data_IF_672795398306
#
_entry.id   IF_672795398306
#
_cell.length_a   1.000
_cell.length_b   1.000
_cell.length_c   1.000
_cell.angle_alpha   90.00
_cell.angle_beta   90.00
_cell.angle_gamma   90.00
#
_symmetry.space_group_name_H-M   'P 1'
#
loop_
_entity.id
_entity.type
_entity.pdbx_description
1 polymer ?
#
# COMPACT_ATOMS: atom_id res chain seq x y z
N UNK A 1 -17.52 -12.00 -10.76
CA UNK A 1 -18.33 -10.89 -11.03
C UNK A 1 -17.90 -9.72 -9.78
N UNK A 2 -17.59 -8.38 -10.23
CA UNK A 2 -17.69 -7.18 -9.15
C UNK A 2 -19.09 -6.62 -8.80
N UNK A 3 -19.45 -6.21 -7.43
CA UNK A 3 -20.27 -5.90 -6.61
C UNK A 3 -20.67 -4.07 -7.24
N UNK A 4 -19.56 -3.44 -8.33
CA UNK A 4 -19.47 -2.19 -8.63
C UNK A 4 -19.44 -1.98 -9.81
N UNK A 5 -19.91 -1.08 -10.41
CA UNK A 5 -19.90 -1.09 -12.12
C UNK A 5 -18.36 -0.53 -12.01
N UNK A 6 -17.70 -1.13 -13.69
CA UNK A 6 -16.41 -0.98 -13.82
C UNK A 6 -16.02 0.65 -13.83
N UNK A 7 -16.48 1.61 -13.96
CA UNK A 7 -16.78 3.00 -14.00
C UNK A 7 -15.86 3.16 -12.48
N UNK A 8 -16.80 2.76 -11.61
CA UNK A 8 -16.74 3.35 -10.35
C UNK A 8 -15.30 2.93 -9.62
N UNK A 9 -15.23 1.47 -9.74
CA UNK A 9 -14.38 0.56 -9.75
C UNK A 9 -12.61 1.03 -9.90
N UNK A 10 -12.95 1.78 -11.27
CA UNK A 10 -11.81 2.13 -11.76
C UNK A 10 -11.44 3.44 -11.09
N UNK A 11 -11.96 4.43 -10.79
CA UNK A 11 -12.63 5.93 -10.01
C UNK A 11 -12.10 5.44 -9.15
N UNK A 12 -12.39 4.89 -8.17
CA UNK A 12 -11.90 4.49 -6.72
C UNK A 12 -10.63 4.01 -6.45
N UNK A 13 -10.05 3.11 -6.89
CA UNK A 13 -9.06 2.85 -7.40
C UNK A 13 -7.78 3.79 -7.82
N UNK A 14 -8.42 4.42 -8.69
CA UNK A 14 -6.88 6.15 -8.84
C UNK A 14 -6.93 6.55 -7.56
N UNK A 15 -8.59 7.06 -6.87
CA UNK A 15 -8.32 7.97 -6.10
C UNK A 15 -7.80 7.00 -4.82
N UNK A 16 -7.73 6.06 -4.22
CA UNK A 16 -7.41 5.23 -3.52
C UNK A 16 -5.41 4.99 -3.36
N UNK A 17 -5.22 4.96 -4.83
CA UNK A 17 -3.73 4.69 -5.54
C UNK A 17 -3.06 5.84 -4.99
N UNK A 18 -4.16 7.16 -5.37
CA UNK A 18 -3.28 8.88 -5.15
C UNK A 18 -3.26 8.72 -3.41
N UNK A 19 -3.93 8.82 -2.75
CA UNK A 19 -4.14 9.08 -1.47
C UNK A 19 -3.05 7.94 -0.67
N UNK A 20 -2.96 6.71 -1.28
CA UNK A 20 -2.05 5.81 -0.84
C UNK A 20 -0.99 6.40 -0.38
N UNK A 21 -0.47 6.65 -2.35
CA UNK A 21 0.88 7.08 -2.27
C UNK A 21 1.47 8.24 -1.61
N UNK A 22 0.05 9.30 -1.93
CA UNK A 22 0.56 10.51 -0.54
C UNK A 22 1.34 10.04 0.64
N UNK A 23 0.26 8.86 1.26
CA UNK A 23 0.48 8.77 2.81
C UNK A 23 1.84 7.88 2.39
N UNK A 24 2.18 7.04 1.86
CA UNK A 24 3.79 6.21 1.64
C UNK A 24 4.59 7.37 1.74
N UNK A 25 4.94 8.11 0.69
CA UNK A 25 5.97 9.57 0.87
C UNK A 25 5.78 10.27 1.91
N UNK A 26 4.47 10.63 2.28
CA UNK A 26 4.56 11.66 3.87
C UNK A 26 5.20 10.92 5.29
N UNK A 27 4.82 9.24 5.42
CA UNK A 27 5.38 8.46 6.07
C UNK A 27 7.15 8.43 5.88
N UNK A 28 7.35 7.99 4.49
CA UNK A 28 8.97 7.99 4.04
C UNK A 28 9.60 9.28 4.28
N UNK A 29 9.21 10.40 4.24
CA UNK A 29 9.51 11.73 4.25
C UNK A 29 9.69 11.90 6.12
N UNK A 30 9.07 11.14 7.02
CA UNK A 30 8.41 11.53 8.60
C UNK A 30 10.07 10.62 9.19
N UNK A 31 10.30 9.09 8.29
CA UNK A 31 11.13 8.47 8.79
C UNK A 31 12.33 8.46 8.35
N UNK A 32 12.75 9.26 7.15
CA UNK A 32 14.38 9.76 6.59
C UNK A 32 14.97 11.20 7.07
N UNK A 33 14.14 11.47 8.61
CA UNK A 33 14.78 12.54 9.34
C UNK A 33 16.37 12.37 9.23
N UNK A 34 16.92 13.26 10.11
CA UNK A 34 18.39 13.06 10.03
C UNK A 34 18.74 12.12 11.67
N UNK A 35 17.87 12.03 12.52
CA UNK A 35 17.28 11.28 13.69
C UNK A 35 17.33 9.49 13.26
N UNK A 36 16.03 9.45 12.29
CA UNK A 36 16.03 8.16 11.26
C UNK A 36 17.01 7.81 10.89
N UNK A 37 17.13 7.96 9.49
CA UNK A 37 18.39 8.17 8.38
C UNK A 37 19.37 6.95 8.83
N UNK A 38 20.11 7.05 10.10
CA UNK A 38 21.08 6.15 10.09
C UNK A 38 20.58 4.72 10.38
N UNK A 39 19.47 4.67 11.06
CA UNK A 39 18.82 3.27 11.07
C UNK A 39 18.59 2.40 10.00
N UNK A 40 18.31 3.10 8.73
CA UNK A 40 18.06 2.90 7.55
C UNK A 40 19.58 2.13 6.33
N UNK A 41 20.92 2.55 7.20
CA UNK A 41 21.91 2.30 6.29
C UNK A 41 21.71 1.09 5.98
N UNK A 42 22.25 1.07 4.28
CA UNK A 42 22.47 -0.28 3.84
C UNK A 42 21.31 -0.84 3.07
N UNK A 43 20.05 -0.10 3.83
CA UNK A 43 18.77 -0.29 3.15
C UNK A 43 17.96 0.79 2.40
N UNK A 44 18.67 1.94 2.05
CA UNK A 44 18.55 3.29 1.50
C UNK A 44 19.51 3.25 0.32
N UNK A 45 19.62 2.80 -0.76
CA UNK A 45 20.65 3.11 -1.77
C UNK A 45 21.48 4.69 -1.92
N UNK A 46 22.66 4.39 -1.74
CA UNK A 46 23.34 5.82 -1.54
C UNK A 46 24.41 6.19 -2.65
N UNK A 47 24.96 6.83 -2.73
CA UNK A 47 25.94 7.39 -3.34
C UNK A 47 26.02 7.13 -4.90
N UNK A 48 26.97 6.59 -5.82
CA UNK A 48 26.74 6.61 -7.45
C UNK A 48 25.72 5.43 -7.27
N UNK A 49 25.03 4.37 -6.66
CA UNK A 49 24.20 3.86 -7.08
C UNK A 49 22.40 4.46 -6.66
N UNK A 50 22.67 5.99 -6.42
CA UNK A 50 21.28 6.46 -6.49
C UNK A 50 20.85 7.48 -7.18
N UNK A 51 21.96 8.06 -7.77
CA UNK A 51 21.90 8.69 -9.06
C UNK A 51 21.81 7.84 -10.66
N UNK A 52 22.24 6.68 -10.24
CA UNK A 52 21.57 6.12 -11.68
C UNK A 52 20.81 4.88 -11.68
N UNK A 53 19.42 4.96 -10.80
CA UNK A 53 18.87 3.59 -10.98
C UNK A 53 17.25 4.46 -10.02
N UNK A 54 16.66 4.99 -10.08
CA UNK A 54 15.19 5.82 -9.47
C UNK A 54 14.37 5.07 -10.45
N UNK A 55 13.70 4.27 -10.52
CA UNK A 55 13.64 3.37 -11.29
C UNK A 55 11.62 3.85 -10.66
N UNK A 56 11.31 5.29 -10.61
CA UNK A 56 9.36 5.68 -10.42
C UNK A 56 8.89 4.51 -10.82
N UNK A 57 8.52 4.29 -12.13
CA UNK A 57 7.58 3.36 -12.65
C UNK A 57 7.46 1.99 -12.08
N UNK A 58 9.00 1.50 -11.35
CA UNK A 58 8.67 0.18 -11.04
C UNK A 58 8.41 0.19 -9.40
N UNK A 59 8.65 1.63 -8.74
CA UNK A 59 7.86 1.29 -7.67
C UNK A 59 6.55 2.01 -7.55
N UNK A 60 6.00 2.56 -8.17
CA UNK A 60 4.80 2.85 -8.60
C UNK A 60 3.89 1.39 -8.87
N UNK A 61 4.49 1.30 -9.96
CA UNK A 61 3.29 -0.18 -10.19
C UNK A 61 3.74 -1.44 -9.57
N UNK A 62 4.64 -1.37 -8.34
CA UNK A 62 4.97 -2.26 -7.13
C UNK A 62 3.84 -2.23 -6.00
N UNK A 63 3.77 -0.58 -5.76
CA UNK A 63 2.60 -0.69 -4.81
C UNK A 63 1.07 -0.09 -5.43
N UNK A 64 1.43 -0.29 -6.98
CA UNK A 64 -0.32 -0.10 -7.52
C UNK A 64 -1.15 -1.43 -7.08
N UNK A 65 -0.51 -2.45 -7.65
CA UNK A 65 -0.38 -4.29 -7.59
C UNK A 65 -1.09 -4.54 -5.96
N UNK A 66 -0.75 -4.58 -4.78
CA UNK A 66 -1.52 -4.38 -3.77
C UNK A 66 -2.80 -4.01 -3.16
N UNK A 67 -2.70 -2.84 -3.75
CA UNK A 67 -4.31 -1.91 -3.76
C UNK A 67 -5.28 -2.36 -4.70
N UNK A 68 -4.52 -2.58 -5.45
CA UNK A 68 -5.39 -2.99 -6.88
C UNK A 68 -6.14 -4.66 -6.42
N UNK A 69 -5.61 -5.08 -6.10
CA UNK A 69 -5.83 -6.34 -5.49
C UNK A 69 -6.46 -6.21 -4.54
N UNK A 70 -6.50 -5.33 -3.35
CA UNK A 70 -7.05 -4.91 -2.58
C UNK A 70 -8.62 -4.52 -2.48
N UNK A 71 -8.55 -3.56 -3.57
CA UNK A 71 -10.09 -3.22 -4.25
C UNK A 71 -10.93 -4.23 -4.85
N UNK A 72 -10.13 -4.79 -5.91
CA UNK A 72 -10.83 -6.24 -6.55
C UNK A 72 -11.23 -7.14 -5.42
N UNK A 73 -10.81 -7.38 -3.97
CA UNK A 73 -11.41 -8.45 -2.94
C UNK A 73 -11.80 -8.23 -2.70
N UNK A 74 -12.27 -6.29 -2.35
CA UNK A 74 -13.32 -5.65 -1.62
C UNK A 74 -14.29 -5.76 -2.40
N UNK A 75 -14.21 -5.65 -3.57
CA UNK A 75 -15.35 -5.33 -4.74
C UNK A 75 -16.09 -6.49 -4.75
N UNK A 76 -15.23 -7.95 -4.67
CA UNK A 76 -15.72 -9.34 -4.81
C UNK A 76 -16.32 -9.97 -3.61
N UNK A 77 -16.17 -9.79 -2.33
CA UNK A 77 -16.55 -10.04 -1.48
C UNK A 77 -17.66 -9.62 -0.98
N UNK A 78 -18.79 -11.01 -0.80
CA UNK A 78 -20.09 -10.74 -0.40
C UNK A 78 -20.71 -11.37 1.13
N UNK A 79 -19.51 -10.65 1.84
CA UNK A 79 -19.60 -10.80 3.75
C UNK A 79 -21.22 -10.22 4.54
N UNK A 80 -22.22 -10.40 5.07
CA UNK A 80 -22.82 -9.62 5.84
C UNK A 80 -22.04 -8.93 6.89
N UNK A 81 -21.17 -8.43 6.66
CA UNK A 81 -19.73 -8.03 7.90
C UNK A 81 -20.23 -5.88 7.32
N UNK A 82 -20.02 -5.43 8.59
CA UNK A 82 -19.63 -3.66 8.40
C UNK A 82 -18.51 -3.69 7.00
N UNK A 83 -18.84 -2.76 6.48
CA UNK A 83 -17.91 -2.34 5.20
C UNK A 83 -16.39 -2.27 5.82
N UNK A 84 -16.17 -2.02 6.71
CA UNK A 84 -15.31 -1.30 7.49
C UNK A 84 -14.42 -2.07 8.00
N UNK A 85 -15.24 -3.27 8.66
CA UNK A 85 -14.11 -4.33 9.09
C UNK A 85 -13.98 -4.97 7.91
N UNK A 86 -14.77 -5.23 6.84
CA UNK A 86 -14.07 -6.05 5.24
C UNK A 86 -13.10 -5.13 4.89
N UNK A 87 -12.82 -4.16 4.92
CA UNK A 87 -11.64 -2.72 4.74
C UNK A 87 -10.54 -3.41 5.23
N UNK A 88 -10.72 -3.71 6.23
CA UNK A 88 -9.26 -3.42 7.24
C UNK A 88 -8.86 -5.19 7.19
N UNK A 89 -9.99 -6.26 7.72
CA UNK A 89 -9.77 -7.51 7.11
C UNK A 89 -9.12 -7.58 5.49
N UNK A 90 -9.64 -7.15 4.41
CA UNK A 90 -8.90 -7.08 3.09
C UNK A 90 -7.12 -6.35 2.95
N UNK A 91 -7.35 -5.45 3.51
CA UNK A 91 -6.28 -4.28 3.18
C UNK A 91 -5.17 -5.04 4.11
N UNK A 92 -5.49 -5.33 5.25
CA UNK A 92 -4.64 -5.91 6.19
C UNK A 92 -3.96 -7.78 5.61
N UNK A 93 -4.96 -8.40 5.13
CA UNK A 93 -4.48 -9.42 4.61
C UNK A 93 -3.25 -9.64 3.13
N UNK A 94 -3.75 -8.52 2.17
CA UNK A 94 -3.02 -7.82 1.48
C UNK A 94 -1.96 -7.50 1.27
N UNK A 95 -1.25 -6.54 2.27
CA UNK A 95 -0.24 -5.67 2.57
C UNK A 95 0.71 -6.42 3.79
N UNK A 96 -0.51 -7.67 4.39
CA UNK A 96 0.88 -8.82 4.90
C UNK A 96 1.32 -9.83 3.82
N UNK A 97 0.61 -10.16 3.03
CA UNK A 97 0.95 -11.03 2.07
C UNK A 97 1.94 -10.08 1.43
N UNK A 98 1.82 -8.81 0.58
CA UNK A 98 2.36 -8.07 -0.01
C UNK A 98 4.14 -7.89 0.54
N UNK A 99 4.16 -7.43 1.68
CA UNK A 99 4.84 -6.64 2.41
C UNK A 99 6.30 -7.25 3.35
N UNK A 100 4.94 -8.07 4.03
CA UNK A 100 5.95 -8.88 4.67
C UNK A 100 6.48 -10.15 4.42
N UNK A 101 5.48 -11.38 3.21
CA UNK A 101 5.85 -11.93 2.60
C UNK A 101 7.13 -11.71 1.45
N UNK A 102 7.39 -10.62 0.77
CA UNK A 102 8.12 -10.07 0.03
C UNK A 102 9.32 -9.71 0.36
N UNK A 103 9.17 -8.68 1.62
CA UNK A 103 10.64 -8.31 2.56
C UNK A 103 10.81 -9.77 3.27
N UNK A 104 10.56 -10.33 3.78
CA UNK A 104 11.14 -11.60 4.53
C UNK A 104 11.78 -12.70 3.31
N UNK A 105 11.69 -12.52 2.12
CA UNK A 105 12.31 -13.38 0.73
C UNK A 105 13.37 -12.57 0.56
N UNK A 106 13.21 -11.16 0.49
CA UNK A 106 14.24 -10.26 0.33
C UNK A 106 15.22 -10.00 1.74
N UNK A 107 15.36 -9.95 2.67
CA UNK A 107 16.12 -10.38 3.75
C UNK A 107 16.86 -11.82 3.88
N UNK A 108 15.86 -13.03 3.50
CA UNK A 108 16.66 -14.06 3.52
C UNK A 108 17.65 -13.86 2.00
N UNK A 109 17.74 -13.67 1.11
CA UNK A 109 18.35 -13.03 -0.12
C UNK A 109 19.62 -12.23 -0.13
N UNK A 110 19.23 -11.23 0.04
CA UNK A 110 19.67 -9.83 -0.08
C UNK A 110 20.50 -9.22 1.18
N UNK A 111 20.92 -9.83 1.82
CA UNK A 111 21.90 -9.58 2.99
C UNK A 111 21.59 -8.21 3.62
N UNK A 112 20.05 -7.78 3.33
CA UNK A 112 19.70 -6.48 4.08
C UNK A 112 19.03 -6.49 5.23
N UNK A 113 19.80 -5.58 6.16
CA UNK A 113 19.16 -5.77 8.00
C UNK A 113 17.33 -5.90 7.94
N UNK A 114 17.23 -6.90 9.06
CA UNK A 114 15.55 -7.65 8.72
C UNK A 114 14.72 -5.90 9.34
N UNK A 115 15.65 -5.19 10.63
CA UNK A 115 14.53 -4.19 10.83
C UNK A 115 14.47 -3.36 10.14
N UNK A 116 15.47 -2.70 9.22
CA UNK A 116 14.51 -1.43 8.22
C UNK A 116 13.74 -2.13 7.65
N UNK A 117 13.54 -3.44 6.93
CA UNK A 117 12.71 -4.11 6.20
C UNK A 117 11.46 -4.16 6.88
N UNK A 118 11.42 -4.85 8.00
CA UNK A 118 10.53 -4.52 9.07
C UNK A 118 9.49 -3.71 9.23
N UNK A 119 10.21 -2.34 9.60
CA UNK A 119 10.15 -0.77 9.73
C UNK A 119 9.25 -0.58 8.84
N UNK A 120 10.01 -0.52 7.12
CA UNK A 120 9.38 -0.79 5.97
C UNK A 120 7.80 -1.27 5.57
N UNK A 121 7.88 -2.64 6.37
CA UNK A 121 6.73 -3.48 5.67
C UNK A 121 5.28 -2.76 6.76
N UNK A 122 5.78 -2.38 7.92
CA UNK A 122 4.68 -1.80 8.51
C UNK A 122 4.08 0.02 8.29
N UNK A 123 5.07 0.44 8.02
CA UNK A 123 4.93 1.41 6.73
C UNK A 123 3.90 1.16 5.65
N UNK A 124 4.37 0.39 4.87
CA UNK A 124 3.82 -0.12 3.46
C UNK A 124 2.13 -0.35 3.68
N UNK A 125 2.22 -0.89 5.14
CA UNK A 125 0.79 -2.01 5.51
C UNK A 125 -0.25 -0.59 5.71
N UNK A 126 0.42 0.35 6.84
CA UNK A 126 -0.02 1.37 7.50
C UNK A 126 -0.19 2.55 6.39
N UNK A 127 -0.17 2.75 4.78
CA UNK A 127 -0.74 3.05 4.14
C UNK A 127 -1.44 2.42 3.34
N UNK A 128 -1.14 1.10 2.80
CA UNK A 128 -2.45 0.16 2.17
C UNK A 128 -4.03 0.15 2.88
N UNK A 129 -4.18 0.13 3.96
CA UNK A 129 -5.03 -0.12 5.19
C UNK A 129 -5.99 1.24 4.99
N UNK A 130 -5.64 2.17 5.28
CA UNK A 130 -6.28 3.42 4.67
C UNK A 130 -6.73 3.88 3.79
N UNK A 131 -5.79 3.43 2.49
CA UNK A 131 -6.05 2.84 1.21
C UNK A 131 -7.22 2.53 0.54
N UNK A 132 -7.29 0.89 1.30
CA UNK A 132 -7.92 0.32 0.99
C UNK A 132 -9.33 0.77 1.95
N UNK A 133 -9.63 1.37 3.27
CA UNK A 133 -10.47 2.03 3.67
C UNK A 133 -11.61 3.23 3.10
N UNK A 134 -10.77 4.07 2.59
CA UNK A 134 -10.59 5.14 1.27
C UNK A 134 -11.92 4.81 0.22
N UNK A 135 -10.91 3.80 -0.32
CA UNK A 135 -11.98 2.48 -1.65
C UNK A 135 -13.28 2.02 -1.14
N UNK A 136 -13.06 1.30 0.00
CA UNK A 136 -14.20 0.81 0.65
C UNK A 136 -15.29 1.87 0.84
N UNK A 137 -15.16 3.28 2.07
CA UNK A 137 -15.76 4.07 1.57
C UNK A 137 -16.58 5.04 0.21
N UNK A 138 -16.12 4.92 -0.95
CA UNK A 138 -15.95 5.51 -1.91
C UNK A 138 -17.16 4.63 -3.02
N UNK A 139 -16.60 3.31 -2.46
CA UNK A 139 -17.66 1.92 -3.04
C UNK A 139 -18.78 2.30 -2.08
N UNK A 140 -19.04 2.15 -1.30
CA UNK A 140 -20.48 2.27 -0.49
C UNK A 140 -20.96 3.26 0.00
N UNK A 141 -20.51 4.11 0.30
CA UNK A 141 -20.76 5.36 0.50
C UNK A 141 -20.84 7.07 -0.31
N UNK A 142 -19.86 7.32 -0.88
CA UNK A 142 -19.33 8.12 -0.75
C UNK A 142 -20.21 8.90 -2.99
N UNK A 143 -21.19 8.05 -2.87
CA UNK A 143 -22.59 8.35 -3.92
C UNK A 143 -23.92 8.36 -3.49
N UNK A 144 -24.36 7.65 -2.41
CA UNK A 144 -25.81 7.84 -1.17
C UNK A 144 -26.22 9.46 -1.67
N UNK A 145 -25.58 10.67 -1.79
CA UNK A 145 -26.07 12.03 -2.31
C UNK A 145 -26.62 12.37 -3.07
N UNK A 146 -27.25 11.27 -4.25
CA UNK A 146 -27.90 11.33 -4.94
C UNK A 146 -29.31 10.43 -5.24
N UNK A 147 -29.88 10.86 -3.69
CA UNK A 147 -31.39 10.50 -3.91
C UNK A 147 -32.05 11.31 -3.97
#
# INVERSE_FOLDING_TARGET
>A
MLNVSAGRFIWTFFVGYFFCSMLNWGIAEFLLNDWAAPYFEGFVRSGEGASAGINIVKMSVGFMIPLFVSAWWFSTIRTPISWVLRAIYVGSMVSLAAFFGTYTFISGWGNVNWWPLMVTAVCDMGSIVPGTLLIAWLQTRGTQTSA
#
